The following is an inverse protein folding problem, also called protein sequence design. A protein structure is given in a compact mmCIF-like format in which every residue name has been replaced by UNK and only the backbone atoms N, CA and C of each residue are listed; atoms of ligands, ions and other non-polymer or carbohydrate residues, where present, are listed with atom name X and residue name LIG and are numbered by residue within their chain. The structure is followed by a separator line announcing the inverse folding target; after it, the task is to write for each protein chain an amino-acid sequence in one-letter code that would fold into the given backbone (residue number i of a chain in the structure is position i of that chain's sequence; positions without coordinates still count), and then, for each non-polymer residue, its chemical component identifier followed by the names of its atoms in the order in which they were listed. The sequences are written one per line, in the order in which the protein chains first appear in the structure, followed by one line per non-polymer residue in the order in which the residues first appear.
data_IF_013150746226
#
_entry.id   IF_013150746226
#
_cell.length_a   1.000
_cell.length_b   1.000
_cell.length_c   1.000
_cell.angle_alpha   90.00
_cell.angle_beta   90.00
_cell.angle_gamma   90.00
#
_symmetry.space_group_name_H-M   'P 1'
#
loop_
_entity.id
_entity.type
_entity.pdbx_description
1 polymer ?
#
# COMPACT_ATOMS: atom_id res chain seq x y z
N UNK A 1 15.67 -33.25 -2.05
CA UNK A 1 14.84 -32.08 -2.84
C UNK A 1 13.83 -33.56 -3.00
N UNK A 2 12.70 -33.05 -2.38
CA UNK A 2 11.32 -34.02 -2.30
C UNK A 2 10.35 -33.72 -3.29
N UNK A 3 9.74 -34.57 -3.58
CA UNK A 3 8.69 -34.33 -5.02
C UNK A 3 7.63 -33.58 -5.00
N UNK A 4 7.82 -32.90 -3.62
CA UNK A 4 6.96 -31.15 -3.45
C UNK A 4 7.51 -30.46 -4.04
N UNK A 5 8.82 -29.84 -3.91
CA UNK A 5 9.77 -28.66 -4.23
C UNK A 5 9.28 -28.63 -5.82
N UNK A 6 8.96 -29.51 -6.43
CA UNK A 6 8.56 -29.55 -8.17
C UNK A 6 6.90 -29.15 -8.42
N UNK A 7 6.63 -29.01 -7.50
CA UNK A 7 4.80 -28.84 -7.69
C UNK A 7 4.83 -26.87 -7.85
N UNK A 8 5.72 -26.10 -7.05
CA UNK A 8 5.41 -25.22 -6.65
C UNK A 8 6.14 -23.85 -8.00
N UNK A 9 6.87 -24.83 -8.50
CA UNK A 9 7.88 -23.79 -9.57
C UNK A 9 6.94 -23.72 -11.13
N UNK A 10 5.75 -24.29 -11.35
CA UNK A 10 4.78 -24.15 -12.04
C UNK A 10 3.67 -23.02 -11.96
N UNK A 11 3.49 -22.02 -10.59
CA UNK A 11 2.64 -21.38 -10.20
C UNK A 11 2.89 -19.76 -10.84
N UNK A 12 4.28 -19.82 -10.75
CA UNK A 12 5.12 -18.08 -11.43
C UNK A 12 5.48 -18.29 -12.51
N UNK A 13 5.15 -17.82 -13.67
CA UNK A 13 5.35 -17.29 -14.83
C UNK A 13 6.37 -16.33 -14.79
N UNK A 14 7.52 -16.53 -15.13
CA UNK A 14 8.49 -14.96 -15.22
C UNK A 14 8.14 -14.33 -16.59
N UNK A 15 7.30 -13.33 -16.07
CA UNK A 15 6.38 -12.30 -17.57
C UNK A 15 7.11 -11.27 -17.37
N UNK A 16 8.45 -10.67 -16.16
CA UNK A 16 8.82 -9.45 -16.18
C UNK A 16 7.85 -8.82 -15.25
N UNK A 17 6.81 -9.40 -14.28
CA UNK A 17 6.20 -8.80 -13.67
C UNK A 17 6.26 -8.69 -12.11
N UNK A 18 6.36 -8.07 -10.84
CA UNK A 18 6.84 -7.89 -9.86
C UNK A 18 5.40 -8.69 -9.27
N UNK A 19 5.91 -9.73 -8.73
CA UNK A 19 4.97 -11.06 -8.34
C UNK A 19 4.87 -10.22 -6.94
N UNK A 20 3.49 -10.45 -6.03
CA UNK A 20 3.24 -10.05 -4.66
C UNK A 20 2.68 -11.00 -4.10
N UNK A 21 3.24 -11.87 -2.80
CA UNK A 21 2.24 -12.73 -2.00
C UNK A 21 1.59 -11.95 -0.92
N UNK A 22 0.74 -12.12 -0.94
CA UNK A 22 -0.20 -11.64 0.15
C UNK A 22 -0.71 -12.44 1.51
N UNK A 23 0.28 -12.57 2.59
CA UNK A 23 0.32 -13.69 3.47
C UNK A 23 -0.84 -12.73 4.70
N UNK A 24 -1.98 -13.76 4.51
CA UNK A 24 -2.28 -13.32 5.53
C UNK A 24 -2.62 -14.86 6.87
N UNK A 25 -1.88 -14.33 8.11
CA UNK A 25 -1.76 -14.80 9.03
C UNK A 25 -3.38 -14.73 9.86
N UNK A 26 -4.47 -15.57 9.97
CA UNK A 26 -5.54 -15.17 10.87
C UNK A 26 -5.85 -15.79 11.70
N UNK A 27 -5.47 -15.59 13.04
CA UNK A 27 -5.79 -16.18 14.81
C UNK A 27 -7.42 -16.93 14.36
N UNK A 28 -7.37 -18.00 14.83
CA UNK A 28 -8.85 -18.95 14.39
C UNK A 28 -8.59 -19.16 15.95
N UNK A 29 -8.21 -18.76 17.15
CA UNK A 29 -8.15 -19.19 18.80
C UNK A 29 -9.55 -18.69 19.50
N UNK A 30 -10.25 -18.99 20.58
CA UNK A 30 -11.14 -19.17 20.62
C UNK A 30 -11.86 -17.83 21.06
N UNK A 31 -11.17 -16.89 21.77
CA UNK A 31 -11.43 -15.29 21.76
C UNK A 31 -11.98 -14.89 20.58
N UNK A 32 -11.36 -15.32 18.90
CA UNK A 32 -12.21 -14.55 18.07
C UNK A 32 -13.43 -14.89 17.76
N UNK A 33 -13.79 -15.73 18.41
CA UNK A 33 -15.62 -16.26 18.41
C UNK A 33 -16.23 -14.86 18.19
N UNK A 34 -16.57 -13.98 19.38
CA UNK A 34 -17.26 -12.66 19.11
C UNK A 34 -17.03 -12.13 17.93
N UNK A 35 -15.96 -11.80 17.23
CA UNK A 35 -16.05 -11.09 16.32
C UNK A 35 -15.38 -12.07 14.80
N UNK A 36 -15.94 -13.30 14.74
CA UNK A 36 -16.00 -14.28 13.39
C UNK A 36 -16.40 -14.07 12.51
N UNK A 37 -17.12 -13.45 12.33
CA UNK A 37 -18.10 -12.76 11.28
C UNK A 37 -17.38 -11.69 10.46
N UNK A 38 -16.88 -10.97 11.61
CA UNK A 38 -15.91 -9.53 11.32
C UNK A 38 -15.12 -9.94 10.38
N UNK A 39 -14.10 -10.70 10.95
CA UNK A 39 -12.60 -11.63 10.41
C UNK A 39 -13.26 -11.84 8.91
N UNK A 40 -14.46 -12.75 8.41
CA UNK A 40 -14.13 -13.33 7.37
C UNK A 40 -14.86 -12.53 6.77
N UNK A 41 -16.03 -11.28 6.94
CA UNK A 41 -16.07 -10.24 6.11
C UNK A 41 -15.02 -9.34 5.37
N UNK A 42 -14.32 -8.73 6.67
CA UNK A 42 -13.05 -8.19 6.64
C UNK A 42 -11.95 -8.56 5.60
N UNK A 43 -11.75 -10.40 5.76
CA UNK A 43 -11.11 -10.70 4.64
C UNK A 43 -11.28 -10.48 3.43
N UNK A 44 -12.65 -11.45 3.01
CA UNK A 44 -13.26 -10.63 1.79
C UNK A 44 -13.10 -9.81 1.02
N UNK A 45 -13.67 -8.46 1.81
CA UNK A 45 -12.96 -7.13 1.26
C UNK A 45 -11.72 -6.98 1.20
N UNK A 46 -10.62 -7.34 1.76
CA UNK A 46 -9.47 -7.34 1.42
C UNK A 46 -8.83 -7.91 -0.15
N UNK A 47 -9.56 -9.01 -0.27
CA UNK A 47 -9.54 -9.68 -0.96
C UNK A 47 -10.11 -9.22 -2.49
N UNK A 48 -10.71 -8.24 -1.91
CA UNK A 48 -11.44 -7.55 -3.36
C UNK A 48 -10.79 -6.33 -3.63
N UNK A 49 -10.03 -5.61 -2.52
CA UNK A 49 -8.58 -4.03 -2.48
C UNK A 49 -7.76 -4.59 -3.38
N UNK A 50 -7.35 -6.51 -2.88
CA UNK A 50 -6.31 -7.28 -4.26
C UNK A 50 -6.48 -7.05 -5.41
N UNK A 51 -7.79 -8.19 -5.80
CA UNK A 51 -8.46 -7.70 -7.07
C UNK A 51 -8.33 -6.37 -7.65
N UNK A 52 -8.83 -5.51 -7.33
CA UNK A 52 -8.95 -3.89 -7.87
C UNK A 52 -7.45 -3.23 -7.98
N UNK A 53 -6.10 -3.92 -7.14
CA UNK A 53 -4.58 -3.51 -7.19
C UNK A 53 -4.48 -4.31 -9.08
N UNK A 54 -4.72 -6.00 -8.65
CA UNK A 54 -4.49 -6.61 -9.48
C UNK A 54 -5.07 -5.86 -10.93
N UNK A 55 -5.97 -5.66 -11.19
CA UNK A 55 -6.87 -4.84 -12.26
C UNK A 55 -5.78 -3.07 -12.38
N UNK A 56 -5.89 -2.63 -12.01
CA UNK A 56 -5.01 -1.61 -11.96
C UNK A 56 -3.51 -1.04 -12.39
N UNK A 57 -2.80 -2.41 -11.32
CA UNK A 57 -1.54 -2.64 -12.38
C UNK A 57 -1.46 -3.80 -12.79
N UNK A 58 -2.31 -4.24 -13.54
CA UNK A 58 -2.05 -6.03 -14.26
C UNK A 58 -0.82 -5.88 -15.31
N UNK A 59 -0.34 -4.67 -15.77
CA UNK A 59 0.76 -5.23 -16.55
C UNK A 59 2.59 -4.93 -15.54
N UNK A 60 2.42 -4.80 -14.68
CA UNK A 60 3.42 -4.86 -13.73
C UNK A 60 3.37 -5.44 -12.87
N UNK A 61 2.08 -5.92 -12.00
CA UNK A 61 2.02 -6.67 -10.81
C UNK A 61 1.30 -7.82 -11.07
N UNK A 62 1.85 -9.23 -10.12
CA UNK A 62 0.56 -10.19 -10.33
C UNK A 62 0.32 -10.15 -8.64
N UNK A 63 -0.71 -10.15 -8.30
CA UNK A 63 -0.97 -10.57 -6.93
C UNK A 63 -1.16 -11.87 -6.05
N UNK A 64 -1.05 -12.73 -5.87
CA UNK A 64 -1.18 -13.94 -5.24
C UNK A 64 -1.78 -13.86 -3.51
N UNK A 65 -2.97 -14.85 -3.21
CA UNK A 65 -3.05 -14.72 -1.99
C UNK A 65 -2.44 -16.25 -1.20
N UNK A 66 -1.86 -16.13 -0.03
CA UNK A 66 -2.35 -17.42 1.02
C UNK A 66 -2.97 -17.07 2.27
N UNK A 67 -3.62 -17.42 3.20
CA UNK A 67 -4.49 -17.90 4.08
C UNK A 67 -4.17 -18.97 4.79
N UNK A 68 -3.06 -18.83 5.80
CA UNK A 68 -3.15 -19.32 6.77
C UNK A 68 -4.36 -19.02 7.96
N UNK A 69 -4.86 -19.88 8.62
CA UNK A 69 -5.21 -19.49 9.63
C UNK A 69 -5.38 -20.91 10.80
N UNK A 70 -4.41 -20.29 12.04
CA UNK A 70 -4.08 -21.00 13.13
C UNK A 70 -4.64 -21.03 14.50
N UNK A 71 -4.94 -22.10 15.60
CA UNK A 71 -5.03 -22.82 16.60
C UNK A 71 -4.13 -23.35 17.00
N UNK A 72 -4.19 -24.10 18.61
CA UNK A 72 -3.10 -24.66 18.93
C UNK A 72 -3.85 -26.44 18.24
N UNK A 73 -5.51 -26.44 18.16
CA UNK A 73 -5.52 -27.86 17.23
C UNK A 73 -5.26 -27.97 15.88
N UNK A 74 -5.06 -26.99 15.04
CA UNK A 74 -4.70 -26.99 13.69
C UNK A 74 -3.81 -25.40 13.37
N UNK A 75 -3.00 -25.56 12.27
CA UNK A 75 -2.43 -24.46 11.32
C UNK A 75 -2.90 -24.84 9.70
N UNK A 76 -4.03 -23.97 9.00
CA UNK A 76 -4.05 -24.55 8.37
C UNK A 76 -3.94 -23.67 7.40
N UNK A 77 -3.55 -23.90 6.21
CA UNK A 77 -3.81 -23.11 4.75
C UNK A 77 -5.17 -23.55 4.11
N UNK A 78 -6.16 -22.29 4.19
CA UNK A 78 -6.98 -22.19 3.24
C UNK A 78 -6.73 -22.05 1.84
N UNK A 79 -5.74 -21.36 1.55
CA UNK A 79 -5.39 -20.69 0.22
C UNK A 79 -3.77 -20.27 0.22
N UNK A 80 -2.86 -21.14 -0.47
CA UNK A 80 -1.54 -20.90 -0.58
C UNK A 80 -1.24 -20.88 -2.07
N UNK A 81 -0.66 -19.63 -2.18
CA UNK A 81 -0.07 -18.74 -3.35
C UNK A 81 -1.07 -18.72 -4.47
N UNK A 82 -2.37 -18.60 -3.92
CA UNK A 82 -3.40 -19.14 -5.43
C UNK A 82 -3.40 -17.00 -6.09
N UNK A 83 -3.28 -17.50 -7.09
CA UNK A 83 -3.73 -15.87 -8.05
C UNK A 83 -5.48 -15.41 -7.24
N UNK A 84 -4.54 -13.71 -7.22
CA UNK A 84 -6.19 -13.48 -6.71
C UNK A 84 -7.60 -13.78 -6.99
N UNK A 85 -7.86 -14.12 -8.49
CA UNK A 85 -8.95 -13.89 -9.28
C UNK A 85 -9.47 -15.76 -9.07
N UNK A 86 -8.40 -16.26 -8.44
CA UNK A 86 -8.93 -17.67 -8.04
C UNK A 86 -9.73 -17.72 -6.94
N UNK A 87 -8.99 -17.20 -5.91
CA UNK A 87 -9.71 -16.78 -4.27
C UNK A 87 -11.14 -17.07 -4.08
N UNK A 88 -11.92 -17.92 -3.54
CA UNK A 88 -13.24 -17.48 -3.03
C UNK A 88 -13.77 -16.77 -1.85
N UNK A 89 -14.57 -16.71 -1.52
CA UNK A 89 -14.59 -16.16 -0.69
C UNK A 89 -14.95 -17.14 0.45
N UNK A 90 -14.14 -16.34 1.87
CA UNK A 90 -14.06 -17.14 3.36
C UNK A 90 -15.68 -16.61 3.55
N UNK A 91 -16.09 -18.27 4.48
CA UNK A 91 -17.40 -18.52 5.02
C UNK A 91 -16.81 -18.88 6.15
N UNK A 92 -18.31 -19.10 6.89
CA UNK A 92 -17.93 -19.62 8.57
C UNK A 92 -18.07 -21.25 8.60
N UNK A 93 -17.72 -21.97 7.57
CA UNK A 93 -17.38 -23.55 7.19
C UNK A 93 -16.23 -23.27 7.09
N UNK A 94 -15.10 -22.42 6.85
CA UNK A 94 -13.51 -22.81 6.27
C UNK A 94 -12.98 -21.79 7.91
N UNK A 95 -13.89 -20.76 8.35
CA UNK A 95 -13.12 -20.08 9.49
C UNK A 95 -14.43 -20.14 10.83
N UNK A 96 -13.62 -21.32 11.83
CA UNK A 96 -14.08 -21.60 13.03
C UNK A 96 -13.61 -21.95 14.14
N UNK A 97 -13.09 -20.47 15.19
CA UNK A 97 -12.71 -20.29 15.89
C UNK A 97 -12.64 -21.40 17.23
N UNK A 98 -11.85 -21.42 17.63
CA UNK A 98 -11.67 -22.83 18.75
C UNK A 98 -10.21 -22.84 19.72
N UNK A 99 -9.75 -23.35 20.52
CA UNK A 99 -8.61 -23.50 21.40
C UNK A 99 -7.50 -22.34 21.59
N UNK A 100 -6.29 -23.01 21.50
CA UNK A 100 -4.96 -21.82 22.22
C UNK A 100 -4.99 -20.70 21.21
N UNK A 101 -3.67 -19.94 21.40
CA UNK A 101 -3.11 -18.56 20.49
C UNK A 101 -1.83 -19.46 20.27
N UNK A 102 -1.07 -20.08 18.84
CA UNK A 102 0.04 -20.47 19.08
C UNK A 102 0.22 -19.63 17.85
N UNK A 103 0.75 -18.24 18.23
CA UNK A 103 1.33 -17.26 17.24
C UNK A 103 2.37 -17.40 16.39
N UNK A 104 3.65 -17.47 17.83
CA UNK A 104 4.85 -17.47 16.77
C UNK A 104 5.03 -19.11 16.24
N UNK A 105 4.53 -19.96 16.52
CA UNK A 105 4.28 -21.20 15.79
C UNK A 105 4.05 -20.60 13.91
N UNK A 106 2.48 -20.12 14.19
CA UNK A 106 2.14 -19.75 12.82
C UNK A 106 2.90 -18.81 12.14
N UNK A 107 3.59 -18.04 12.53
CA UNK A 107 4.38 -17.07 12.06
C UNK A 107 5.45 -17.75 11.04
N UNK A 108 6.26 -18.44 12.45
CA UNK A 108 7.80 -19.22 12.49
C UNK A 108 7.72 -19.93 10.93
N UNK A 109 6.55 -21.18 10.92
CA UNK A 109 6.12 -21.71 9.61
C UNK A 109 5.71 -21.38 8.15
N UNK A 110 4.58 -20.00 8.59
CA UNK A 110 4.18 -19.59 7.69
C UNK A 110 5.43 -18.85 6.99
N UNK A 111 6.27 -17.93 7.45
CA UNK A 111 7.17 -16.65 7.30
C UNK A 111 8.59 -18.06 6.35
N UNK A 112 8.77 -19.17 6.86
CA UNK A 112 9.21 -19.71 6.45
C UNK A 112 9.17 -20.27 5.15
N UNK A 113 8.00 -20.68 5.27
CA UNK A 113 7.69 -21.55 4.26
C UNK A 113 7.68 -20.98 2.85
N UNK A 114 7.10 -19.07 3.17
CA UNK A 114 6.91 -18.65 2.13
C UNK A 114 8.38 -18.65 1.69
N UNK A 115 9.03 -18.19 2.32
CA UNK A 115 10.48 -17.64 1.58
C UNK A 115 11.26 -18.81 0.84
N UNK A 116 11.04 -19.67 1.21
CA UNK A 116 11.50 -21.09 0.71
C UNK A 116 11.09 -21.21 -0.38
N UNK A 117 9.70 -20.33 -0.42
CA UNK A 117 9.12 -20.88 -1.94
C UNK A 117 9.16 -19.49 -3.52
N UNK A 118 9.60 -18.50 -2.65
CA UNK A 118 9.69 -17.03 -3.67
C UNK A 118 11.27 -16.56 -3.19
N UNK A 119 12.31 -16.89 -2.58
CA UNK A 119 13.13 -16.00 -2.31
C UNK A 119 14.60 -16.40 -3.37
N UNK A 120 14.18 -17.09 -4.23
CA UNK A 120 14.73 -17.27 -6.14
C UNK A 120 13.99 -16.99 -6.97
N UNK A 121 12.52 -16.43 -6.97
CA UNK A 121 12.35 -15.48 -7.53
C UNK A 121 12.52 -14.31 -7.98
N UNK A 122 12.46 -13.91 -9.44
CA UNK A 122 13.04 -12.46 -9.58
C UNK A 122 12.10 -11.55 -9.94
N UNK A 123 11.69 -10.40 -9.32
CA UNK A 123 10.82 -9.35 -8.78
C UNK A 123 9.87 -9.89 -7.70
N UNK A 124 9.91 -10.75 -6.83
CA UNK A 124 8.81 -11.62 -6.07
C UNK A 124 9.32 -10.38 -4.59
N UNK A 125 8.32 -10.42 -3.80
CA UNK A 125 7.87 -9.57 -2.52
C UNK A 125 6.75 -10.40 -1.79
N UNK A 126 6.54 -9.90 -0.35
CA UNK A 126 5.35 -10.35 0.35
C UNK A 126 4.79 -9.03 1.03
N UNK A 127 3.40 -8.96 1.83
CA UNK A 127 2.69 -8.11 1.83
C UNK A 127 2.29 -9.17 3.16
N UNK A 128 2.61 -9.22 4.30
CA UNK A 128 2.25 -10.11 5.58
C UNK A 128 1.60 -9.28 6.39
N UNK A 129 0.12 -9.96 6.87
CA UNK A 129 -0.96 -9.47 7.72
C UNK A 129 -1.29 -10.32 8.50
N UNK A 130 -0.47 -10.06 10.16
CA UNK A 130 -0.93 -10.80 11.34
C UNK A 130 -2.10 -10.22 11.96
N UNK A 131 -3.33 -11.24 11.72
CA UNK A 131 -4.65 -10.45 12.79
C UNK A 131 -4.74 -11.30 14.01
N UNK A 132 -4.90 -11.13 15.10
CA UNK A 132 -5.00 -11.64 16.15
C UNK A 132 -5.95 -11.00 17.32
N UNK A 133 -6.71 -11.65 18.14
CA UNK A 133 -7.46 -11.21 19.24
C UNK A 133 -6.89 -11.09 20.73
N UNK A 134 -5.59 -12.22 20.33
CA UNK A 134 -4.85 -13.06 21.83
C UNK A 134 -3.77 -12.37 21.91
N UNK A 135 -2.81 -12.68 23.02
CA UNK A 135 -1.22 -12.89 23.25
C UNK A 135 -1.17 -14.30 23.13
N UNK A 136 0.06 -14.22 22.62
CA UNK A 136 0.86 -15.59 22.08
C UNK A 136 0.92 -16.61 23.44
N UNK A 137 0.06 -17.63 23.19
CA UNK A 137 0.08 -18.81 24.63
C UNK A 137 0.28 -19.69 24.17
N UNK A 138 0.77 -20.78 23.38
CA UNK A 138 0.35 -22.24 22.91
C UNK A 138 1.81 -22.64 22.24
N UNK A 139 2.66 -21.62 21.41
CA UNK A 139 3.71 -21.92 20.58
C UNK A 139 4.93 -22.80 21.87
N UNK A 140 5.36 -23.49 20.64
CA UNK A 140 6.37 -24.74 20.98
C UNK A 140 7.93 -24.88 20.50
N UNK A 141 7.90 -24.44 19.51
CA UNK A 141 8.67 -24.36 17.96
C UNK A 141 9.35 -23.42 17.65
N UNK A 142 8.68 -22.34 17.80
CA UNK A 142 9.36 -20.66 17.63
C UNK A 142 9.34 -20.09 19.58
N UNK A 143 10.18 -19.20 19.35
CA UNK A 143 9.73 -18.58 20.32
C UNK A 143 10.15 -16.62 19.95
N UNK A 144 9.75 -15.90 20.50
CA UNK A 144 9.57 -14.04 20.10
C UNK A 144 10.53 -13.54 19.62
N UNK A 145 12.31 -14.28 19.76
CA UNK A 145 13.30 -14.17 19.40
C UNK A 145 13.37 -14.78 18.10
N UNK A 146 13.09 -15.59 17.69
CA UNK A 146 13.09 -16.18 16.87
C UNK A 146 12.48 -15.54 15.83
N UNK A 147 11.03 -15.22 16.05
CA UNK A 147 10.17 -14.75 15.15
C UNK A 147 10.83 -13.09 14.79
N UNK A 148 11.14 -12.39 16.19
CA UNK A 148 11.74 -11.33 15.31
C UNK A 148 12.83 -11.77 14.62
N UNK A 149 13.84 -11.80 14.62
CA UNK A 149 15.35 -12.05 14.27
C UNK A 149 14.80 -12.48 12.61
N UNK A 150 13.68 -13.27 12.23
CA UNK A 150 12.96 -14.28 11.18
C UNK A 150 12.30 -12.59 10.70
N UNK A 151 11.82 -11.55 11.36
CA UNK A 151 11.39 -10.58 10.01
C UNK A 151 11.76 -9.78 10.25
N UNK A 152 13.15 -9.47 11.03
CA UNK A 152 14.24 -8.23 10.57
C UNK A 152 14.86 -8.76 9.57
N UNK A 153 15.28 -9.58 9.46
CA UNK A 153 15.68 -11.04 7.79
C UNK A 153 14.49 -10.26 6.84
N UNK A 154 13.45 -10.75 6.97
CA UNK A 154 12.97 -10.49 5.94
C UNK A 154 12.40 -9.17 5.22
N UNK A 155 12.13 -8.40 6.42
CA UNK A 155 12.08 -6.93 5.87
C UNK A 155 13.31 -6.44 5.24
N UNK A 156 14.55 -6.40 6.02
CA UNK A 156 15.65 -5.70 5.23
C UNK A 156 16.35 -6.52 4.46
N UNK A 157 16.43 -7.98 4.20
CA UNK A 157 17.14 -8.75 3.01
C UNK A 157 16.04 -8.65 2.36
N UNK A 158 15.04 -8.89 2.19
CA UNK A 158 13.82 -9.40 1.13
C UNK A 158 12.80 -8.72 0.50
N UNK A 159 12.66 -7.15 1.16
CA UNK A 159 12.33 -6.39 1.29
C UNK A 159 10.52 -6.70 1.68
N UNK A 160 10.01 -7.64 2.65
CA UNK A 160 9.24 -7.61 2.70
C UNK A 160 8.43 -7.04 3.50
N UNK A 161 7.00 -6.75 3.42
CA UNK A 161 6.11 -5.24 4.88
C UNK A 161 5.55 -6.46 5.26
N UNK A 162 5.18 -5.72 6.83
CA UNK A 162 4.28 -6.55 7.25
C UNK A 162 3.46 -5.56 8.14
N UNK A 163 2.59 -5.78 8.35
CA UNK A 163 1.35 -5.50 9.60
C UNK A 163 0.96 -6.20 10.70
N UNK A 164 0.48 -5.43 11.77
CA UNK A 164 0.11 -6.41 12.66
C UNK A 164 -1.33 -6.08 12.96
N UNK A 165 -2.30 -6.67 13.31
CA UNK A 165 -3.58 -6.31 13.77
C UNK A 165 -3.86 -6.67 14.60
N UNK A 166 -4.04 -5.97 16.15
CA UNK A 166 -4.80 -6.41 17.05
C UNK A 166 -5.66 -5.83 18.32
N UNK A 167 -5.73 -6.64 19.40
CA UNK A 167 -7.49 -5.80 20.20
C UNK A 167 -7.17 -5.57 21.35
N UNK A 168 -5.50 -5.60 22.13
CA UNK A 168 -5.61 -5.14 23.59
C UNK A 168 -4.35 -3.63 23.27
N UNK A 169 -4.21 -2.99 24.67
CA UNK A 169 -3.38 -1.69 24.68
C UNK A 169 -1.98 -2.07 24.62
N UNK A 170 -1.82 -3.42 24.47
CA UNK A 170 -0.04 -4.11 24.23
C UNK A 170 -0.06 -4.35 22.73
N UNK A 171 -0.87 -3.93 21.65
CA UNK A 171 -0.70 -4.28 20.25
C UNK A 171 1.04 -3.53 19.85
N UNK A 172 0.94 -2.66 19.96
CA UNK A 172 2.50 -2.24 20.20
C UNK A 172 3.23 -2.64 20.38
N UNK A 173 3.26 -2.90 21.92
CA UNK A 173 4.62 -3.57 22.48
C UNK A 173 4.61 -4.72 22.18
N UNK A 174 3.38 -5.69 21.68
CA UNK A 174 3.68 -7.21 21.31
C UNK A 174 4.05 -7.09 19.43
N UNK A 175 3.83 -5.89 18.81
CA UNK A 175 4.52 -6.05 17.66
C UNK A 175 5.65 -5.28 17.41
N UNK A 176 6.14 -4.50 18.36
CA UNK A 176 7.33 -4.47 18.25
C UNK A 176 8.49 -5.18 18.93
N UNK A 177 7.88 -5.72 20.18
CA UNK A 177 8.86 -7.13 20.65
C UNK A 177 9.00 -8.36 19.16
N UNK A 178 8.65 -8.43 18.40
CA UNK A 178 8.17 -9.16 16.88
C UNK A 178 9.31 -8.04 15.63
N UNK A 179 9.96 -6.94 15.95
CA UNK A 179 10.12 -5.65 14.91
C UNK A 179 9.22 -5.90 13.77
N UNK A 180 7.63 -5.68 14.16
CA UNK A 180 6.73 -5.24 13.40
C UNK A 180 5.94 -3.71 14.12
N UNK A 181 6.32 -2.59 13.11
CA UNK A 181 6.09 -1.37 13.21
C UNK A 181 4.91 -0.99 12.48
N UNK A 182 4.27 -1.43 11.50
CA UNK A 182 2.89 -1.13 11.42
C UNK A 182 1.84 -1.98 12.13
N UNK A 183 1.36 -1.07 12.63
CA UNK A 183 0.46 -1.48 13.87
C UNK A 183 -1.04 -0.98 13.62
N UNK A 184 -2.28 -1.69 14.00
CA UNK A 184 -3.42 -1.31 13.55
C UNK A 184 -4.33 -2.42 15.22
N UNK A 185 -4.63 -1.27 15.81
CA UNK A 185 -5.19 -1.64 17.30
C UNK A 185 -7.07 -1.43 16.30
N UNK A 186 -7.79 -2.42 17.31
CA UNK A 186 -9.29 -2.39 17.16
C UNK A 186 -10.17 -2.79 18.49
N UNK A 187 -11.64 -2.23 18.66
CA UNK A 187 -12.34 -3.05 19.72
C UNK A 187 -12.53 -4.04 19.59
N UNK A 188 -12.66 -5.51 20.18
CA UNK A 188 -13.24 -6.01 20.21
C UNK A 188 -14.77 -6.19 19.94
N UNK A 189 -14.86 -5.66 18.98
CA UNK A 189 -16.31 -5.38 18.48
C UNK A 189 -15.96 -5.96 17.01
N UNK A 190 -17.38 -6.22 16.04
CA UNK A 190 -17.51 -6.53 14.63
C UNK A 190 -17.21 -5.03 14.00
N UNK A 191 -17.39 -3.89 14.27
CA UNK A 191 -17.02 -2.26 14.09
C UNK A 191 -16.10 -2.30 14.58
N UNK A 192 -15.20 -2.51 15.69
CA UNK A 192 -13.67 -1.85 15.57
C UNK A 192 -13.19 -2.85 14.25
N UNK A 193 -13.13 -4.38 14.40
CA UNK A 193 -12.70 -5.20 13.43
C UNK A 193 -12.61 -4.70 11.80
N UNK A 194 -13.91 -4.55 11.57
CA UNK A 194 -14.09 -3.67 10.38
C UNK A 194 -13.19 -2.03 9.93
N UNK A 195 -12.69 -1.87 10.96
CA UNK A 195 -12.15 -0.34 10.62
C UNK A 195 -10.79 -0.67 10.55
N UNK A 196 -10.59 -1.37 11.44
CA UNK A 196 -8.66 -2.44 10.99
C UNK A 196 -9.00 -2.69 9.58
N UNK A 197 -9.60 -3.48 9.33
CA UNK A 197 -9.41 -4.15 7.77
C UNK A 197 -9.54 -2.96 6.86
N UNK A 198 -10.29 -2.02 7.19
CA UNK A 198 -10.09 -0.54 6.31
C UNK A 198 -9.05 -0.35 6.09
N UNK A 199 -8.27 0.09 7.24
CA UNK A 199 -7.14 0.72 7.57
C UNK A 199 -5.81 -0.06 6.79
N UNK A 200 -6.13 -1.44 6.67
CA UNK A 200 -5.20 -2.59 6.02
C UNK A 200 -5.20 -2.53 5.01
N UNK A 201 -7.02 -2.30 3.96
CA UNK A 201 -6.71 -2.28 3.02
C UNK A 201 -6.40 -0.99 2.35
N UNK A 202 -6.37 0.14 2.99
CA UNK A 202 -5.68 1.50 2.58
C UNK A 202 -4.53 1.15 2.58
N UNK A 203 -3.68 0.26 3.87
CA UNK A 203 -2.00 0.47 3.62
C UNK A 203 -1.92 -0.65 2.60
N UNK A 204 -2.40 -1.42 2.66
CA UNK A 204 -2.02 -2.38 1.27
C UNK A 204 -1.55 -1.80 -0.53
N UNK A 205 -3.32 -0.80 -0.18
CA UNK A 205 -2.86 -0.35 -1.52
C UNK A 205 -1.64 0.61 -1.91
N UNK A 206 -1.43 1.20 -0.54
CA UNK A 206 -0.44 2.39 -0.54
C UNK A 206 1.05 1.35 -0.95
N UNK A 207 1.16 0.40 0.13
CA UNK A 207 2.29 -0.53 -0.71
C UNK A 207 2.41 -0.79 -2.08
N UNK A 208 1.46 -1.34 -2.84
CA UNK A 208 1.31 -1.97 -4.14
C UNK A 208 1.58 -0.63 -5.33
N UNK A 209 1.00 0.98 -4.69
CA UNK A 209 0.91 1.88 -5.55
C UNK A 209 3.00 2.44 -5.44
N UNK A 210 3.72 2.16 -4.39
CA UNK A 210 4.97 2.22 -3.80
C UNK A 210 5.67 1.58 -5.03
N UNK A 211 5.51 0.42 -4.84
CA UNK A 211 5.68 -0.88 -5.72
C UNK A 211 6.25 -0.34 -7.11
N UNK A 212 5.14 0.03 -7.53
CA UNK A 212 4.54 0.38 -9.44
C UNK A 212 5.28 1.86 -8.81
N UNK A 213 5.34 2.51 -8.50
CA UNK A 213 6.36 4.11 -9.15
C UNK A 213 7.58 3.76 -8.79
N UNK A 214 8.36 2.01 -8.03
CA UNK A 214 9.67 1.92 -7.88
C UNK A 214 10.12 1.47 -8.99
N UNK A 215 9.07 0.85 -10.32
CA UNK A 215 9.48 -0.22 -10.95
C UNK A 215 10.58 0.98 -12.06
N UNK A 216 10.68 1.89 -12.46
CA UNK A 216 11.35 2.59 -13.11
C UNK A 216 12.97 3.18 -12.51
N UNK A 217 12.72 3.35 -10.92
CA UNK A 217 14.35 3.40 -10.11
C UNK A 217 14.89 1.90 -9.98
N UNK A 218 14.10 1.29 -10.08
CA UNK A 218 14.67 -0.27 -9.78
C UNK A 218 15.35 -1.26 -11.24
N UNK A 219 14.98 -0.53 -12.36
CA UNK A 219 14.73 -1.01 -13.95
C UNK A 219 16.49 -1.41 -13.86
N UNK A 220 17.09 -2.52 -14.60
CA UNK A 220 18.22 -2.74 -14.75
C UNK A 220 19.18 -3.64 -13.56
N UNK A 221 18.72 -3.18 -12.20
CA UNK A 221 18.75 -3.72 -10.97
C UNK A 221 18.95 -5.60 -11.07
N UNK A 222 19.84 -5.83 -10.21
CA UNK A 222 19.81 -7.49 -9.72
C UNK A 222 19.08 -7.49 -9.28
N UNK A 223 17.93 -9.13 -8.70
CA UNK A 223 17.64 -9.13 -7.59
C UNK A 223 17.44 -8.55 -6.37
N UNK A 224 18.64 -8.99 -5.85
CA UNK A 224 19.39 -8.39 -4.37
C UNK A 224 19.34 -7.10 -4.27
N UNK A 225 19.55 -6.32 -5.23
CA UNK A 225 19.63 -4.59 -5.29
C UNK A 225 18.29 -4.24 -5.74
N UNK A 226 17.20 -4.74 -6.10
CA UNK A 226 15.91 -5.16 -5.83
C UNK A 226 15.19 -4.88 -4.65
N UNK A 227 15.60 -6.15 -3.49
CA UNK A 227 15.01 -6.75 -2.50
C UNK A 227 15.43 -5.29 -1.56
N UNK A 228 16.94 -4.77 -1.55
CA UNK A 228 17.52 -3.57 -0.96
C UNK A 228 16.51 -2.37 -1.09
N UNK A 229 16.49 -2.24 -2.53
CA UNK A 229 15.61 -1.19 -2.77
C UNK A 229 14.01 -1.04 -2.12
N UNK A 230 13.37 -2.04 -2.08
CA UNK A 230 12.19 -2.10 -1.37
C UNK A 230 12.28 -2.22 0.22
N UNK A 231 13.40 -3.29 0.79
CA UNK A 231 13.73 -2.79 2.17
C UNK A 231 14.03 -1.71 2.69
N UNK A 232 14.60 -0.30 1.67
CA UNK A 232 14.71 1.52 2.23
C UNK A 232 13.13 1.87 1.50
N UNK A 233 12.49 1.63 0.98
CA UNK A 233 11.21 2.43 0.82
C UNK A 233 10.91 1.73 2.41
N UNK A 234 10.57 0.49 2.29
CA UNK A 234 9.77 0.17 3.71
C UNK A 234 10.10 0.79 4.95
N UNK A 235 11.26 1.16 4.96
CA UNK A 235 12.12 1.19 6.26
C UNK A 235 11.75 3.11 6.06
N UNK A 236 11.78 3.83 5.18
CA UNK A 236 11.38 5.22 5.12
C UNK A 236 9.36 5.49 5.55
N UNK A 237 8.53 4.50 4.91
CA UNK A 237 7.68 4.34 5.70
C UNK A 237 7.30 3.96 6.90
N UNK A 238 8.08 4.38 7.87
CA UNK A 238 7.99 3.93 9.46
C UNK A 238 7.39 5.08 10.30
N UNK A 239 6.95 6.10 9.28
CA UNK A 239 6.64 7.31 10.37
C UNK A 239 4.87 7.30 10.17
N UNK A 240 3.73 6.50 10.34
CA UNK A 240 2.66 7.00 10.21
C UNK A 240 1.78 7.15 11.16
N UNK A 241 2.56 7.86 12.14
CA UNK A 241 2.46 8.92 13.50
C UNK A 241 2.42 9.90 12.74
N UNK A 242 3.53 10.51 11.67
CA UNK A 242 3.38 11.65 11.55
C UNK A 242 2.71 12.36 10.60
N UNK A 243 1.74 11.38 10.77
CA UNK A 243 0.23 12.35 9.74
C UNK A 243 -0.09 13.98 10.02
N UNK A 244 -0.03 13.79 11.91
CA UNK A 244 -0.18 15.45 11.74
C UNK A 244 0.91 15.98 11.86
N UNK A 245 2.00 16.08 11.16
CA UNK A 245 2.96 16.79 11.00
C UNK A 245 3.03 17.45 8.97
N UNK A 246 2.03 16.86 8.60
CA UNK A 246 1.34 17.05 7.05
C UNK A 246 0.62 17.97 6.89
N UNK A 247 0.08 17.98 8.11
CA UNK A 247 -1.87 18.79 8.57
C UNK A 247 -1.42 20.17 8.13
N UNK A 248 -0.50 20.32 7.63
CA UNK A 248 -0.21 22.19 7.33
C UNK A 248 0.04 22.26 5.88
N UNK A 249 -0.05 21.37 5.29
CA UNK A 249 0.04 21.23 3.80
C UNK A 249 -0.68 21.18 2.94
N UNK A 250 -2.13 21.85 3.22
CA UNK A 250 -3.21 21.83 2.57
C UNK A 250 -3.33 23.06 1.57
N UNK A 251 -3.76 22.50 0.35
CA UNK A 251 -4.21 23.32 -0.71
C UNK A 251 -5.55 24.00 -0.57
N UNK A 252 -5.81 24.97 -0.44
CA UNK A 252 -7.30 25.54 -0.15
C UNK A 252 -7.92 25.28 -1.15
N UNK A 253 -9.49 25.42 -1.02
CA UNK A 253 -10.40 24.75 -2.02
C UNK A 253 -10.77 25.85 -2.91
N UNK A 254 -10.37 27.20 -2.55
CA UNK A 254 -10.52 28.46 -3.66
C UNK A 254 -8.97 29.09 -3.49
N UNK A 255 -8.46 29.25 -4.33
CA UNK A 255 -7.66 30.44 -4.42
C UNK A 255 -7.69 32.01 -5.11
N UNK A 256 -7.55 32.65 -4.73
CA UNK A 256 -8.25 33.81 -5.41
C UNK A 256 -6.70 34.81 -5.91
N UNK A 257 -5.36 34.37 -4.72
CA UNK A 257 -4.07 35.11 -5.09
C UNK A 257 -3.25 34.20 -4.25
N UNK A 258 -2.02 34.42 -4.55
CA UNK A 258 -0.61 33.82 -4.20
C UNK A 258 0.39 34.78 -3.74
N UNK A 259 0.99 33.91 -2.96
CA UNK A 259 2.09 34.08 -2.22
C UNK A 259 3.57 34.40 -3.27
N UNK A 260 4.47 35.51 -2.93
CA UNK A 260 5.47 35.43 -3.61
C UNK A 260 6.00 34.08 -4.43
N UNK A 261 5.75 33.23 -3.38
CA UNK A 261 7.05 31.58 -4.30
C UNK A 261 5.75 30.78 -4.11
N UNK A 262 4.08 31.42 -4.42
CA UNK A 262 3.52 30.21 -4.67
C UNK A 262 3.10 30.01 -5.96
N UNK A 263 2.64 28.78 -6.50
CA UNK A 263 2.54 28.30 -7.91
C UNK A 263 1.01 27.83 -7.94
N UNK A 264 0.23 28.22 -8.87
CA UNK A 264 -0.96 27.17 -8.77
C UNK A 264 -0.80 26.32 -9.65
N UNK A 265 -0.90 25.02 -8.89
CA UNK A 265 -0.86 23.94 -9.89
C UNK A 265 -2.15 23.17 -10.50
N UNK A 266 -2.52 23.33 -12.05
CA UNK A 266 -3.92 23.19 -12.17
C UNK A 266 -3.83 21.95 -13.54
N UNK A 267 -5.21 21.37 -13.65
CA UNK A 267 -5.44 20.08 -14.62
C UNK A 267 -5.74 20.69 -15.86
N UNK A 268 -4.80 20.13 -17.13
CA UNK A 268 -4.65 20.89 -18.44
C UNK A 268 -4.82 19.58 -19.54
N UNK A 269 -4.71 19.65 -20.43
CA UNK A 269 -4.80 18.78 -21.21
C UNK A 269 -3.53 19.32 -22.56
N UNK A 270 -3.10 17.98 -23.00
CA UNK A 270 -1.70 18.81 -23.77
C UNK A 270 -2.27 19.18 -25.25
N UNK A 271 -2.75 20.14 -25.86
CA UNK A 271 -2.96 21.53 -26.35
C UNK A 271 -2.87 22.61 -25.46
N UNK A 272 -3.11 22.68 -24.56
CA UNK A 272 -2.99 23.56 -23.51
C UNK A 272 -4.31 24.44 -23.70
N UNK A 273 -5.71 24.05 -24.22
CA UNK A 273 -6.95 24.59 -24.49
C UNK A 273 -7.16 24.74 -22.80
N UNK A 274 -6.81 25.73 -22.15
CA UNK A 274 -7.25 26.16 -21.05
C UNK A 274 -8.57 27.19 -20.69
N UNK A 275 -9.80 26.36 -21.10
CA UNK A 275 -11.27 27.23 -21.40
C UNK A 275 -11.80 26.81 -20.30
N UNK A 276 -11.70 26.01 -18.87
CA UNK A 276 -12.92 25.58 -18.08
C UNK A 276 -11.95 25.82 -16.76
N UNK A 277 -12.83 25.41 -15.69
CA UNK A 277 -12.24 25.26 -13.91
C UNK A 277 -11.01 26.38 -13.88
N UNK A 278 -9.63 25.47 -12.96
CA UNK A 278 -9.15 25.56 -12.54
C UNK A 278 -7.79 26.40 -13.78
N UNK A 279 -7.94 25.74 -15.06
CA UNK A 279 -7.16 25.97 -16.00
C UNK A 279 -7.52 27.29 -16.82
N UNK A 280 -8.71 27.82 -16.72
CA UNK A 280 -9.13 29.16 -16.86
C UNK A 280 -9.09 30.22 -15.88
N UNK A 281 -9.12 29.97 -14.51
CA UNK A 281 -8.29 30.42 -13.65
C UNK A 281 -6.98 30.71 -13.49
N UNK A 282 -6.04 29.61 -13.71
CA UNK A 282 -4.77 29.97 -14.36
C UNK A 282 -4.28 31.22 -14.82
N UNK A 283 -5.13 31.38 -16.29
CA UNK A 283 -4.88 32.23 -17.34
C UNK A 283 -4.89 33.51 -17.39
N UNK A 284 -6.43 33.78 -16.03
CA UNK A 284 -7.14 34.72 -15.88
C UNK A 284 -6.11 35.16 -14.58
N UNK A 285 -5.84 34.86 -14.26
CA UNK A 285 -5.02 35.23 -12.53
C UNK A 285 -3.38 34.99 -12.29
N UNK A 286 -3.23 33.59 -12.99
CA UNK A 286 -1.95 33.31 -12.86
C UNK A 286 -0.88 33.23 -13.94
N UNK A 287 -0.83 33.84 -14.79
CA UNK A 287 -0.49 33.58 -15.93
C UNK A 287 -0.16 32.49 -17.04
N UNK A 288 -1.08 31.70 -16.80
CA UNK A 288 -0.80 30.55 -17.45
C UNK A 288 -1.25 31.03 -19.03
N UNK A 289 -0.28 30.29 -19.94
CA UNK A 289 -0.20 30.81 -21.35
C UNK A 289 -1.73 29.43 -22.33
N UNK A 290 -2.07 29.91 -23.05
CA UNK A 290 -2.82 29.01 -24.25
C UNK A 290 -1.92 28.18 -25.13
N UNK A 291 -2.16 27.43 -25.09
CA UNK A 291 -1.32 26.77 -26.02
C UNK A 291 -0.04 25.69 -25.28
N UNK A 292 -0.15 26.00 -24.18
CA UNK A 292 1.21 25.39 -23.25
C UNK A 292 0.05 24.45 -22.60
N UNK A 293 0.07 23.13 -22.58
CA UNK A 293 -0.07 22.24 -22.15
C UNK A 293 0.60 21.76 -21.08
N UNK A 294 1.63 21.79 -20.55
CA UNK A 294 2.49 21.14 -19.23
C UNK A 294 4.09 21.97 -18.99
N UNK A 295 3.78 21.94 -17.79
CA UNK A 295 4.70 22.94 -17.46
C UNK A 295 4.69 24.34 -16.53
N UNK A 296 6.17 24.71 -16.40
CA UNK A 296 6.31 26.24 -15.26
C UNK A 296 5.11 27.29 -16.24
N UNK A 297 4.54 27.89 -16.17
CA UNK A 297 4.23 29.18 -16.81
C UNK A 297 3.34 30.67 -15.98
N UNK A 298 4.17 31.55 -15.98
CA UNK A 298 3.89 32.74 -15.20
C UNK A 298 3.98 32.51 -13.70
N UNK A 299 2.92 32.13 -12.89
CA UNK A 299 2.74 31.80 -11.62
C UNK A 299 2.13 30.69 -11.59
N UNK A 300 1.70 29.80 -12.51
CA UNK A 300 0.88 28.68 -12.62
C UNK A 300 2.05 27.44 -13.42
N UNK A 301 1.39 26.01 -12.86
CA UNK A 301 1.99 24.85 -13.56
C UNK A 301 0.98 24.14 -14.24
N UNK A 302 0.91 23.77 -15.49
CA UNK A 302 0.07 22.83 -15.55
C UNK A 302 0.09 21.69 -16.05
N UNK A 303 -0.56 20.57 -15.51
CA UNK A 303 -0.17 19.19 -15.75
C UNK A 303 -1.06 18.47 -16.63
N UNK A 304 -1.32 18.20 -18.01
CA UNK A 304 -2.57 17.19 -18.51
C UNK A 304 -2.55 15.75 -17.62
N UNK A 305 -4.32 15.91 -18.05
CA UNK A 305 -4.80 15.31 -16.79
C UNK A 305 -6.21 14.77 -18.05
N UNK A 306 -5.87 14.99 -19.09
CA UNK A 306 -7.01 14.75 -20.42
C UNK A 306 -7.04 13.47 -21.29
N UNK A 307 -5.68 12.83 -20.75
CA UNK A 307 -5.26 11.72 -21.57
C UNK A 307 -5.79 10.73 -21.07
N UNK A 308 -4.84 9.41 -21.25
CA UNK A 308 -5.12 8.31 -20.31
C UNK A 308 -4.25 8.23 -19.18
N UNK A 309 -4.39 7.70 -18.03
CA UNK A 309 -3.68 7.45 -16.68
C UNK A 309 -2.38 7.27 -16.84
N UNK A 310 -2.25 6.42 -17.32
CA UNK A 310 -0.67 6.34 -17.97
C UNK A 310 0.23 7.97 -18.54
N UNK A 311 -0.43 8.21 -18.84
CA UNK A 311 -0.15 9.82 -19.46
C UNK A 311 -0.10 10.87 -18.48
N UNK A 312 -1.37 10.74 -17.47
CA UNK A 312 -1.23 11.34 -16.37
C UNK A 312 -0.42 11.11 -15.53
N UNK A 313 -0.02 10.11 -15.39
CA UNK A 313 0.58 9.15 -14.26
C UNK A 313 2.29 10.11 -14.47
N UNK A 314 3.21 10.06 -15.48
CA UNK A 314 3.56 10.40 -16.69
C UNK A 314 4.23 12.29 -16.02
N UNK A 315 3.04 12.90 -16.08
CA UNK A 315 3.05 14.02 -16.08
C UNK A 315 3.30 14.83 -14.74
N UNK A 316 2.43 13.74 -14.10
CA UNK A 316 2.61 14.29 -12.34
C UNK A 316 3.84 13.98 -11.83
N UNK A 317 4.71 12.96 -12.41
CA UNK A 317 5.91 12.49 -12.05
C UNK A 317 7.11 13.63 -12.23
N UNK A 318 6.87 13.83 -13.46
CA UNK A 318 7.44 15.39 -14.39
C UNK A 318 7.42 16.60 -13.28
N UNK A 319 5.99 16.64 -12.51
CA UNK A 319 5.87 17.38 -11.93
C UNK A 319 6.58 17.69 -11.02
N UNK A 320 6.46 16.76 -10.14
CA UNK A 320 7.01 16.10 -8.68
C UNK A 320 8.22 16.38 -8.96
N UNK A 321 9.54 16.16 -10.20
CA UNK A 321 10.72 15.82 -10.12
C UNK A 321 10.99 17.85 -10.41
N UNK A 322 10.24 18.18 -10.73
CA UNK A 322 10.54 19.65 -11.42
C UNK A 322 10.14 20.51 -9.61
N UNK A 323 9.45 20.28 -8.71
CA UNK A 323 8.93 20.85 -7.51
C UNK A 323 10.40 20.26 -6.46
N UNK A 324 11.04 19.18 -6.83
CA UNK A 324 12.36 18.64 -5.77
C UNK A 324 13.11 19.84 -6.30
N UNK A 325 13.26 20.16 -7.89
CA UNK A 325 14.43 21.02 -8.11
C UNK A 325 14.41 22.42 -7.53
N UNK A 326 12.95 22.58 -7.78
CA UNK A 326 12.86 24.32 -7.29
C UNK A 326 12.57 24.50 -5.87
N UNK A 327 12.98 23.94 -4.53
CA UNK A 327 12.53 23.98 -3.54
C UNK A 327 12.40 25.57 -2.83
N UNK A 328 12.95 26.39 -3.42
CA UNK A 328 12.44 27.87 -3.21
C UNK A 328 10.55 27.80 -3.43
N UNK A 329 9.86 27.22 -4.43
CA UNK A 329 8.57 27.75 -4.64
C UNK A 329 7.89 27.19 -3.60
N UNK A 330 6.52 26.65 -3.58
CA UNK A 330 5.71 25.87 -2.83
C UNK A 330 4.63 26.12 -3.87
N UNK A 331 4.14 24.79 -4.34
CA UNK A 331 3.26 24.39 -5.49
C UNK A 331 1.81 24.00 -4.76
N UNK A 332 1.08 24.87 -5.06
CA UNK A 332 -0.49 24.55 -4.32
C UNK A 332 -1.18 23.91 -5.40
N UNK A 333 -1.61 22.74 -5.31
CA UNK A 333 -2.00 21.59 -6.22
C UNK A 333 -3.85 21.35 -6.13
N UNK A 334 -4.27 21.87 -7.24
CA UNK A 334 -5.67 21.87 -7.15
C UNK A 334 -6.52 20.40 -7.33
N UNK A 335 -7.44 19.98 -7.25
CA UNK A 335 -7.96 19.09 -7.77
C UNK A 335 -8.16 18.43 -9.02
N UNK A 336 -6.47 18.23 -9.41
CA UNK A 336 -6.34 17.71 -10.80
C UNK A 336 -7.10 16.85 -11.82
N UNK A 337 -7.75 16.57 -12.55
CA UNK A 337 -8.10 15.29 -13.31
C UNK A 337 -9.43 14.84 -12.06
N UNK A 338 -10.07 15.62 -11.75
CA UNK A 338 -11.15 15.16 -10.56
C UNK A 338 -12.73 16.28 -11.26
N UNK A 339 -12.35 17.17 -11.94
CA UNK A 339 -13.42 17.62 -12.91
C UNK A 339 -13.54 17.57 -14.39
N UNK A 340 -13.77 18.18 -15.87
CA UNK A 340 -13.98 17.37 -16.86
C UNK A 340 -13.32 16.67 -17.11
N UNK A 341 -12.03 16.10 -16.76
CA UNK A 341 -11.14 14.56 -16.64
C UNK A 341 -12.09 13.59 -16.46
N UNK A 342 -13.25 13.52 -15.45
CA UNK A 342 -13.57 12.87 -14.64
C UNK A 342 -13.33 11.60 -13.61
N UNK A 343 -12.32 11.61 -13.45
CA UNK A 343 -11.58 10.93 -12.56
C UNK A 343 -11.69 11.35 -11.21
N UNK A 344 -11.58 10.37 -10.30
CA UNK A 344 -11.94 10.59 -8.71
C UNK A 344 -10.73 11.10 -8.12
N UNK A 345 -10.63 11.45 -6.93
CA UNK A 345 -9.46 11.65 -5.62
C UNK A 345 -9.13 10.66 -5.53
N UNK A 346 -9.67 9.35 -5.18
CA UNK A 346 -9.31 7.82 -5.06
C UNK A 346 -8.37 7.65 -6.54
N UNK A 347 -8.60 7.57 -7.65
CA UNK A 347 -7.91 7.30 -8.95
C UNK A 347 -6.62 8.46 -8.90
N UNK A 348 -6.49 9.81 -8.99
CA UNK A 348 -5.95 11.03 -9.14
C UNK A 348 -4.76 10.90 -7.71
N UNK A 349 -4.93 11.05 -6.56
CA UNK A 349 -4.10 11.22 -5.70
C UNK A 349 -3.01 10.29 -5.47
N UNK A 350 -3.48 8.66 -5.67
CA UNK A 350 -2.00 7.96 -5.85
C UNK A 350 -1.15 7.99 -6.44
N UNK A 351 -1.53 8.86 -7.71
CA UNK A 351 -0.28 9.45 -8.52
C UNK A 351 0.49 10.51 -7.91
N UNK A 352 0.84 11.13 -6.65
CA UNK A 352 1.28 11.90 -5.87
C UNK A 352 1.64 11.70 -4.36
N UNK A 353 1.37 10.20 -4.65
CA UNK A 353 2.50 9.43 -3.54
C UNK A 353 3.73 9.87 -3.06
N UNK A 354 4.73 9.97 -3.96
CA UNK A 354 6.06 10.32 -4.06
C UNK A 354 6.29 12.15 -3.62
N UNK A 355 4.88 12.62 -3.84
CA UNK A 355 4.55 14.27 -3.00
C UNK A 355 4.56 14.64 -1.76
N UNK A 356 4.45 13.18 -1.11
CA UNK A 356 4.10 13.26 0.75
C UNK A 356 5.50 13.82 1.42
N UNK A 357 6.46 13.35 0.86
CA UNK A 357 7.83 13.12 1.50
C UNK A 357 8.34 14.78 0.93
N UNK A 358 7.67 15.81 -0.21
CA UNK A 358 8.32 16.80 -0.78
C UNK A 358 7.32 17.92 -0.35
N UNK A 359 8.45 18.78 0.71
CA UNK A 359 7.50 19.46 1.61
C UNK A 359 7.50 20.73 0.84
N UNK A 360 7.35 20.86 -0.25
CA UNK A 360 7.24 22.17 -0.97
C UNK A 360 5.50 22.53 -2.25
N UNK A 361 5.03 20.70 -1.62
CA UNK A 361 4.11 20.29 -2.84
C UNK A 361 3.04 19.89 -1.92
N UNK A 362 1.57 21.27 -1.86
CA UNK A 362 0.82 20.97 -0.44
C UNK A 362 -0.35 20.27 -1.57
N UNK A 363 -0.93 19.82 -0.94
CA UNK A 363 -2.52 18.77 -2.02
C UNK A 363 -3.75 19.53 -1.29
N UNK A 364 -4.65 18.87 -2.47
CA UNK A 364 -6.11 18.86 -1.57
C UNK A 364 -6.18 18.31 -0.59
N UNK A 365 -7.15 18.65 0.40
CA UNK A 365 -7.47 17.90 1.44
C UNK A 365 -8.39 16.40 1.20
N UNK A 366 -8.80 16.04 -0.09
CA UNK A 366 -9.44 15.07 -0.71
C UNK A 366 -8.49 14.28 -1.32
N UNK A 367 -7.09 14.96 -1.66
CA UNK A 367 -5.68 13.95 -2.15
C UNK A 367 -4.93 13.31 -0.84
N UNK A 368 -4.79 14.22 -0.21
CA UNK A 368 -4.51 13.81 1.81
C UNK A 368 -5.28 12.68 2.15
N UNK A 369 -6.42 12.56 2.04
CA UNK A 369 -7.35 11.32 2.85
C UNK A 369 -7.66 10.22 1.59
N UNK A 370 -6.83 10.10 0.70
CA UNK A 370 -6.56 9.40 -0.49
C UNK A 370 -5.49 8.60 0.00
N UNK A 371 -4.42 9.37 0.67
CA UNK A 371 -2.59 9.50 0.47
C UNK A 371 -2.52 8.62 1.78
N UNK A 372 -2.89 8.97 3.21
CA UNK A 372 -2.74 9.33 4.23
C UNK A 372 -4.12 7.88 5.22
#
# INVERSE_FOLDING_TARGET
MTAQDNKNQGIYTDNGKQKIINLIILDKSGSMSSIAGAAIMGFNKTIEGIREAQERYKDTQEHYVSLLTFCDCAKTYVYENVPVAEVSQLTSRDYRPCCCTPLYDAMGISLTRLLGQIQNLPNATAAVTVITDGLENASREYSGSDIKALVERLQNEEGWNFAYIGTNQDVEATAASISITQTMYFEDTAEGMNEAWEKERKSKSRFFHRLDAMRFNVAGMSAAEKKMAYAKMNHSSKNYEEIGEYAHRFTPNHIDSLQPNQIFVFGSNSAGAHYGGAARTAVQKFGAIMGQGEGLQGRSYAIPTMGTMGETEVAVQNFIAFAKQHPELTFLVTQIGCGIAGYTPREIAPLFMQAIHVENIWLPKEFWNELI
#
